data_IF_608137699023
#
_entry.id   IF_608137699023
#
_cell.length_a   1.000
_cell.length_b   1.000
_cell.length_c   1.000
_cell.angle_alpha   90.00
_cell.angle_beta   90.00
_cell.angle_gamma   90.00
#
_symmetry.space_group_name_H-M   'P 1'
#
loop_
_entity.id
_entity.type
_entity.pdbx_description
1 polymer ?
#
# COMPACT_ATOMS: atom_id res chain seq x y z
N UNK A 1 -17.21 -6.37 21.03
CA UNK A 1 -17.25 -4.87 19.81
C UNK A 1 -15.85 -5.02 19.71
N UNK A 2 -15.14 -4.50 18.27
CA UNK A 2 -14.08 -4.80 17.42
C UNK A 2 -13.69 -3.16 18.10
N UNK A 3 -12.63 -2.77 18.63
CA UNK A 3 -11.96 -1.46 18.76
C UNK A 3 -11.11 -1.18 17.37
N UNK A 4 -11.53 -0.38 16.53
CA UNK A 4 -10.74 -0.12 15.91
C UNK A 4 -8.78 0.31 16.04
N UNK A 5 -8.74 1.44 17.39
CA UNK A 5 -8.01 1.70 17.36
C UNK A 5 -6.81 1.14 18.04
N UNK A 6 -7.13 -0.58 18.30
CA UNK A 6 -5.99 -1.12 18.25
C UNK A 6 -4.70 -1.79 17.45
N UNK A 7 -5.06 -0.98 16.11
CA UNK A 7 -4.42 -1.66 15.07
C UNK A 7 -2.90 -1.17 14.88
N UNK A 8 -1.76 -1.70 14.62
CA UNK A 8 -0.65 -0.62 14.13
C UNK A 8 -0.82 -0.21 13.31
N UNK A 9 -0.63 1.72 13.31
CA UNK A 9 -0.35 2.49 12.32
C UNK A 9 0.84 2.82 11.66
N UNK A 10 1.33 2.62 10.64
CA UNK A 10 2.65 3.52 10.05
C UNK A 10 2.30 4.38 8.91
N UNK A 11 2.89 5.34 9.21
CA UNK A 11 3.55 6.76 8.31
C UNK A 11 4.35 5.98 7.70
N UNK A 12 4.10 6.30 6.42
CA UNK A 12 5.20 6.54 5.05
C UNK A 12 4.68 7.13 3.68
N UNK A 13 5.46 7.37 3.37
CA UNK A 13 5.36 8.02 1.48
C UNK A 13 5.52 6.22 0.76
N UNK A 14 4.89 5.98 0.15
CA UNK A 14 4.43 4.66 -0.85
C UNK A 14 5.67 4.41 -2.09
N UNK A 15 6.48 5.64 -2.25
CA UNK A 15 7.31 5.53 -3.03
C UNK A 15 8.70 5.44 -2.49
N UNK A 16 8.87 5.65 -0.96
CA UNK A 16 9.88 5.59 -0.49
C UNK A 16 9.99 4.58 0.71
N UNK A 17 8.57 4.08 0.93
CA UNK A 17 8.50 3.23 2.41
C UNK A 17 9.69 2.08 2.26
N UNK A 18 9.81 1.29 3.18
CA UNK A 18 10.65 0.61 3.76
C UNK A 18 10.06 -0.82 3.66
N UNK A 19 9.36 -1.37 3.11
CA UNK A 19 8.53 -2.42 2.41
C UNK A 19 8.65 -3.56 3.43
N UNK A 20 9.93 -3.94 3.79
CA UNK A 20 10.40 -5.58 4.01
C UNK A 20 10.35 -5.01 5.84
N UNK A 21 9.91 -4.35 6.32
CA UNK A 21 9.96 -4.14 7.72
C UNK A 21 8.32 -3.63 7.86
N UNK A 22 7.85 -2.94 6.69
CA UNK A 22 6.30 -2.84 7.26
C UNK A 22 5.99 -4.37 6.46
N UNK A 23 6.00 -5.20 5.82
CA UNK A 23 5.73 -6.39 5.41
C UNK A 23 5.90 -7.65 6.06
N UNK A 24 6.41 -7.50 7.28
CA UNK A 24 6.60 -8.34 8.29
C UNK A 24 5.34 -8.97 9.00
N UNK A 25 5.01 -10.32 8.41
CA UNK A 25 4.10 -11.24 9.00
C UNK A 25 2.79 -10.98 8.07
N UNK A 26 2.51 -10.06 7.31
CA UNK A 26 1.45 -9.45 6.76
C UNK A 26 0.88 -10.59 5.41
N UNK A 27 0.17 -11.25 5.82
CA UNK A 27 -0.81 -12.02 4.70
C UNK A 27 -1.54 -11.97 3.78
N UNK A 28 -2.03 -10.50 3.83
CA UNK A 28 -2.88 -9.97 2.48
C UNK A 28 -2.50 -8.35 2.75
N UNK A 29 -2.23 -8.18 1.34
CA UNK A 29 -2.64 -6.29 1.07
C UNK A 29 -3.85 -6.15 -0.05
N UNK A 30 -4.12 -5.08 0.89
CA UNK A 30 -5.23 -4.32 0.00
C UNK A 30 -4.13 -2.53 -0.16
N UNK A 31 -4.25 -2.48 -1.31
CA UNK A 31 -4.21 -1.22 -1.59
C UNK A 31 -5.13 -0.18 -1.99
N UNK A 32 -5.43 1.22 -1.58
CA UNK A 32 -6.91 1.71 -1.47
C UNK A 32 -6.12 3.31 -2.21
N UNK A 33 -5.20 3.47 -2.66
CA UNK A 33 -4.42 4.50 -3.10
C UNK A 33 -5.03 5.07 -4.17
N UNK A 34 -5.59 6.19 -3.80
CA UNK A 34 -6.53 7.26 -4.77
C UNK A 34 -6.50 8.54 -4.74
N UNK A 35 -6.51 9.38 -5.66
CA UNK A 35 -6.52 11.19 -5.34
C UNK A 35 -6.94 11.71 -6.67
N UNK A 36 -7.17 12.85 -6.58
CA UNK A 36 -8.06 13.70 -7.87
C UNK A 36 -7.35 14.88 -7.90
N UNK A 37 -6.84 15.39 -8.91
CA UNK A 37 -5.93 16.00 -9.19
C UNK A 37 -5.57 16.68 -11.02
N UNK A 38 -4.33 17.10 -11.34
CA UNK A 38 -3.94 17.06 -12.83
C UNK A 38 -3.82 15.18 -13.42
N UNK A 39 -3.85 14.88 -14.91
CA UNK A 39 -3.81 13.70 -14.81
C UNK A 39 -2.24 12.82 -14.94
N UNK A 40 -1.46 14.00 -14.62
CA UNK A 40 -0.15 13.45 -13.92
C UNK A 40 -0.32 13.18 -12.57
N UNK A 41 -0.81 13.88 -11.73
CA UNK A 41 -1.00 13.58 -10.48
C UNK A 41 -1.92 12.32 -10.15
N UNK A 42 -2.78 12.31 -11.22
CA UNK A 42 -3.99 10.90 -11.10
C UNK A 42 -3.16 9.53 -11.54
N UNK A 43 -2.52 9.51 -12.47
CA UNK A 43 -1.52 9.00 -12.99
C UNK A 43 -0.65 8.16 -11.96
N UNK A 44 -0.14 9.10 -11.14
CA UNK A 44 1.07 8.81 -10.15
C UNK A 44 0.42 8.37 -9.29
N UNK A 45 -0.40 8.62 -8.39
CA UNK A 45 -1.40 8.34 -7.25
C UNK A 45 -2.62 7.16 -7.65
N UNK A 46 -3.05 7.42 -8.56
CA UNK A 46 -3.98 6.47 -8.68
C UNK A 46 -3.28 4.58 -9.89
N UNK A 47 -2.29 5.31 -10.71
CA UNK A 47 -1.77 3.98 -11.48
C UNK A 47 -0.35 3.51 -10.62
N UNK A 48 0.61 4.61 -10.49
CA UNK A 48 2.15 4.47 -10.53
C UNK A 48 2.15 3.70 -8.81
N UNK A 49 1.67 4.31 -7.68
CA UNK A 49 1.35 3.85 -6.83
C UNK A 49 1.33 2.76 -6.48
N UNK A 50 0.02 2.29 -6.87
CA UNK A 50 -0.46 1.00 -6.93
C UNK A 50 0.23 -0.09 -7.24
N UNK A 51 0.54 -0.19 -8.36
CA UNK A 51 2.13 -0.77 -8.97
C UNK A 51 2.98 -1.00 -7.77
N UNK A 52 3.73 0.05 -7.50
CA UNK A 52 4.68 -0.23 -6.58
C UNK A 52 4.39 -1.21 -5.08
N UNK A 53 2.93 -0.56 -4.78
CA UNK A 53 2.69 -1.40 -3.54
C UNK A 53 1.85 -2.79 -3.80
N UNK A 54 1.96 -3.38 -5.27
CA UNK A 54 1.56 -4.43 -5.49
C UNK A 54 3.12 -5.54 -5.60
N UNK A 55 4.15 -4.55 -6.27
CA UNK A 55 4.88 -5.47 -6.71
C UNK A 55 6.10 -5.49 -5.20
N UNK A 56 6.05 -4.95 -3.93
CA UNK A 56 6.44 -4.44 -2.78
C UNK A 56 5.25 -6.14 -1.86
N UNK A 57 4.76 -5.77 -2.25
CA UNK A 57 3.50 -7.46 -2.03
C UNK A 57 4.33 -8.65 -2.63
N UNK A 58 4.54 -8.59 -3.29
CA UNK A 58 5.22 -9.33 -4.18
C UNK A 58 6.48 -9.81 -3.60
N UNK A 59 7.56 -8.96 -3.55
CA UNK A 59 8.90 -9.20 -3.74
C UNK A 59 9.19 -9.33 -1.82
N UNK A 60 8.40 -8.25 -0.67
CA UNK A 60 8.74 -8.52 0.50
C UNK A 60 7.25 -9.05 1.31
N UNK A 61 7.03 -9.59 0.82
CA UNK A 61 5.36 -9.70 1.37
C UNK A 61 4.37 -10.86 1.03
N UNK A 62 3.01 -10.95 1.14
CA UNK A 62 2.22 -11.63 1.62
C UNK A 62 1.23 -12.62 -0.24
N UNK A 63 1.00 -13.68 0.35
CA UNK A 63 0.84 -14.53 -0.80
C UNK A 63 -0.44 -13.93 -1.87
N UNK A 64 -1.32 -12.76 -1.20
CA UNK A 64 -2.45 -12.25 -1.81
C UNK A 64 -2.13 -10.52 -2.05
N UNK A 65 -2.65 -10.28 -2.80
CA UNK A 65 -2.55 -8.26 -3.32
C UNK A 65 -3.63 -7.68 -4.25
N UNK A 66 -4.59 -7.28 -3.41
CA UNK A 66 -5.49 -6.38 -4.20
C UNK A 66 -5.69 -5.22 -4.33
N UNK A 67 -5.07 -4.75 -5.73
CA UNK A 67 -5.68 -2.82 -5.80
C UNK A 67 -6.78 -2.31 -6.61
N UNK A 68 -7.48 -1.59 -6.03
CA UNK A 68 -8.47 -0.77 -6.55
C UNK A 68 -8.20 0.32 -7.76
#
# INVERSE_FOLDING_TARGET
MWSPAALPQVTGDVFYAIWDEILVGVTAVVSTLGGFGSDEQMQRIDGEANVVAVNAAKDYGPIFSVTF
#
